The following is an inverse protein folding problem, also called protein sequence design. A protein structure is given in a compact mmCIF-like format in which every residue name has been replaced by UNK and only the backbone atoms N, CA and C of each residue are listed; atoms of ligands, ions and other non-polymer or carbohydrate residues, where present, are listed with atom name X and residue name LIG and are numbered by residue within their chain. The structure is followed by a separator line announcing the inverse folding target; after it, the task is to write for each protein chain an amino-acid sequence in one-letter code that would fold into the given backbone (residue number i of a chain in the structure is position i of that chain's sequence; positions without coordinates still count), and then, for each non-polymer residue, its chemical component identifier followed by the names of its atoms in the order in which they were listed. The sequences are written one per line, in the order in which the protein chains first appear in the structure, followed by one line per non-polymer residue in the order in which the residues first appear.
data_IF_969879938769
#
_entry.id   IF_969879938769
#
_cell.length_a   1.000
_cell.length_b   1.000
_cell.length_c   1.000
_cell.angle_alpha   90.00
_cell.angle_beta   90.00
_cell.angle_gamma   90.00
#
_symmetry.space_group_name_H-M   'P 1'
#
loop_
_entity.id
_entity.type
_entity.pdbx_description
1 polymer ?
#
# COMPACT_ATOMS: atom_id res chain seq x y z
N UNK A 1 -3.00 5.59 -24.80
CA UNK A 1 -3.44 6.03 -23.64
C UNK A 1 -2.96 6.69 -22.74
N UNK A 2 -1.80 6.42 -21.64
CA UNK A 2 -1.08 6.82 -21.30
C UNK A 2 0.10 7.91 -22.15
N UNK A 3 0.88 6.79 -23.09
CA UNK A 3 1.55 7.30 -24.39
C UNK A 3 1.23 8.76 -24.99
N UNK A 4 -0.30 8.72 -25.13
CA UNK A 4 -1.01 9.83 -25.20
C UNK A 4 -0.71 11.13 -24.69
N UNK A 5 -1.04 11.04 -23.11
CA UNK A 5 -0.47 11.90 -22.44
C UNK A 5 0.46 12.54 -22.21
N UNK A 6 1.94 11.81 -22.49
CA UNK A 6 3.29 12.45 -22.66
C UNK A 6 3.35 12.86 -24.28
N UNK A 7 2.80 12.14 -25.20
CA UNK A 7 3.07 12.94 -26.59
C UNK A 7 1.83 14.11 -26.60
N UNK A 8 1.35 15.10 -25.68
CA UNK A 8 0.58 15.87 -25.99
C UNK A 8 1.59 17.14 -24.83
N UNK A 9 2.12 16.79 -23.88
CA UNK A 9 3.17 17.60 -22.82
C UNK A 9 4.48 17.45 -22.96
N UNK A 10 4.55 18.20 -21.57
CA UNK A 10 5.92 18.26 -21.20
C UNK A 10 6.38 17.64 -20.09
N UNK A 11 7.43 16.55 -19.82
CA UNK A 11 7.53 15.90 -19.15
C UNK A 11 7.12 16.22 -17.46
N UNK A 12 6.77 17.52 -17.19
CA UNK A 12 6.46 17.93 -16.00
C UNK A 12 4.95 18.30 -16.09
N UNK A 13 4.32 18.28 -17.07
CA UNK A 13 2.64 18.01 -17.34
C UNK A 13 2.61 16.77 -17.04
N UNK A 14 3.07 15.17 -17.75
CA UNK A 14 2.84 14.33 -17.55
C UNK A 14 2.82 13.60 -16.01
N UNK A 15 4.14 13.99 -15.46
CA UNK A 15 4.15 13.78 -14.46
C UNK A 15 2.88 14.48 -13.14
N UNK A 16 2.59 15.34 -13.71
CA UNK A 16 1.76 16.17 -12.47
C UNK A 16 0.33 15.71 -13.10
N UNK A 17 -0.30 15.00 -14.38
CA UNK A 17 -0.96 14.60 -14.50
C UNK A 17 -1.38 13.33 -14.37
N UNK A 18 -0.13 12.31 -13.99
CA UNK A 18 -0.69 10.95 -13.91
C UNK A 18 -0.26 10.90 -11.73
N UNK A 19 0.33 12.35 -11.37
CA UNK A 19 0.30 12.25 -9.77
C UNK A 19 -1.35 12.50 -9.65
N UNK A 20 -2.09 13.31 -10.02
CA UNK A 20 -3.49 13.44 -10.01
C UNK A 20 -4.61 12.37 -9.89
N UNK A 21 -3.65 11.75 -11.54
CA UNK A 21 -4.96 10.38 -11.56
C UNK A 21 -4.80 9.25 -10.68
N UNK A 22 -2.83 9.20 -10.17
CA UNK A 22 -2.86 8.27 -9.12
C UNK A 22 -3.52 8.81 -7.68
N UNK A 23 -3.40 10.16 -7.27
CA UNK A 23 -4.39 10.61 -6.23
C UNK A 23 -5.53 10.44 -6.40
N UNK A 24 -6.32 10.94 -6.98
CA UNK A 24 -7.64 10.70 -7.39
C UNK A 24 -8.46 8.96 -7.57
N UNK A 25 -7.16 7.74 -7.57
CA UNK A 25 -7.39 6.71 -7.74
C UNK A 25 -7.15 6.05 -6.31
N UNK A 26 -6.52 6.56 -5.45
CA UNK A 26 -6.39 5.91 -4.47
C UNK A 26 -6.75 6.77 -3.41
N UNK A 27 -7.67 7.84 -3.29
CA UNK A 27 -8.38 8.41 -2.77
C UNK A 27 -9.36 7.70 -2.63
N UNK A 28 -9.89 7.83 -4.29
CA UNK A 28 -11.22 6.95 -4.09
C UNK A 28 -11.27 5.37 -3.59
N UNK A 29 -9.84 4.63 -3.50
CA UNK A 29 -10.00 3.34 -2.92
C UNK A 29 -9.96 3.35 -2.02
N UNK A 30 -9.11 4.20 -1.02
CA UNK A 30 -8.81 4.12 0.66
C UNK A 30 -9.59 5.06 1.40
N UNK A 31 -10.54 5.65 0.77
CA UNK A 31 -11.66 7.05 1.03
C UNK A 31 -12.95 5.82 0.89
N UNK A 32 -13.14 5.09 0.02
CA UNK A 32 -14.27 4.64 0.30
C UNK A 32 -14.41 2.87 1.35
N UNK A 33 -13.03 2.73 1.54
CA UNK A 33 -13.05 1.83 2.41
C UNK A 33 -12.92 2.44 3.68
N UNK A 34 -12.04 3.63 3.94
CA UNK A 34 -12.50 3.97 5.12
C UNK A 34 -13.98 4.84 5.60
N UNK A 35 -14.59 5.39 4.68
CA UNK A 35 -15.92 5.61 4.87
C UNK A 35 -16.60 4.58 5.61
N UNK A 36 -16.62 3.22 4.56
CA UNK A 36 -17.36 1.81 5.15
C UNK A 36 -16.98 1.59 6.39
N UNK A 37 -15.99 1.55 6.66
CA UNK A 37 -15.01 1.06 7.97
C UNK A 37 -14.69 1.79 9.14
N UNK A 38 -14.59 2.67 8.87
CA UNK A 38 -13.76 4.13 9.86
C UNK A 38 -14.73 4.73 10.48
N UNK A 39 -15.56 5.92 9.21
CA UNK A 39 -16.76 6.35 9.74
C UNK A 39 -18.17 5.89 9.65
N UNK A 40 -18.43 4.89 9.28
CA UNK A 40 -19.79 4.47 9.67
C UNK A 40 -18.74 2.79 10.48
N UNK A 41 -18.90 2.91 11.17
CA UNK A 41 -18.38 1.55 12.28
C UNK A 41 -19.81 0.93 12.43
N UNK A 42 -19.60 -0.52 12.12
CA UNK A 42 -21.11 -1.13 13.33
C UNK A 42 -20.24 -2.49 13.63
N UNK A 43 -21.14 -3.23 14.61
CA UNK A 43 -20.32 -4.15 15.75
C UNK A 43 -19.70 -5.47 14.92
N UNK A 44 -21.07 -5.56 13.31
CA UNK A 44 -20.53 -6.91 12.75
C UNK A 44 -19.51 -6.27 11.76
N UNK A 45 -18.18 -5.32 11.25
CA UNK A 45 -17.72 -5.13 10.82
C UNK A 45 -16.32 -5.16 12.04
N UNK A 46 -16.49 -4.19 13.32
CA UNK A 46 -15.49 -4.39 14.53
C UNK A 46 -15.25 -5.87 14.90
N UNK A 47 -16.03 -6.71 14.94
CA UNK A 47 -15.38 -8.38 15.30
C UNK A 47 -14.40 -8.39 14.35
N UNK A 48 -14.42 -8.30 12.79
CA UNK A 48 -13.04 -8.53 12.47
C UNK A 48 -11.87 -7.37 12.39
N UNK A 49 -11.96 -6.24 13.16
CA UNK A 49 -11.19 -5.45 12.80
C UNK A 49 -9.79 -6.07 13.97
N UNK A 50 -8.65 -5.94 13.14
CA UNK A 50 -7.33 -6.41 13.89
C UNK A 50 -7.12 -5.91 15.26
N UNK A 51 -6.97 -4.60 14.93
CA UNK A 51 -6.45 -4.02 16.40
C UNK A 51 -8.03 -3.47 16.96
N UNK A 52 -8.20 -4.02 17.86
CA UNK A 52 -9.70 -3.50 17.93
C UNK A 52 -9.45 -1.84 18.43
N UNK A 53 -8.82 -1.27 18.49
CA UNK A 53 -8.75 0.42 19.03
C UNK A 53 -8.95 1.26 17.27
N UNK A 54 -9.62 1.87 17.43
CA UNK A 54 -9.57 2.84 16.33
C UNK A 54 -8.35 3.72 16.26
N UNK A 55 -7.65 3.96 15.19
CA UNK A 55 -6.61 4.93 15.24
C UNK A 55 -7.07 6.59 15.57
N UNK A 56 -6.74 7.38 16.34
CA UNK A 56 -7.10 8.80 16.57
C UNK A 56 -7.13 9.69 15.14
N UNK A 57 -7.74 10.26 14.78
CA UNK A 57 -7.95 10.87 13.28
C UNK A 57 -6.68 11.92 13.02
N UNK A 58 -6.12 12.07 14.22
CA UNK A 58 -4.67 12.98 13.78
C UNK A 58 -3.71 11.65 13.11
N UNK A 59 -3.55 10.53 13.54
CA UNK A 59 -2.98 9.86 12.83
C UNK A 59 -3.25 9.51 11.50
N UNK A 60 -4.69 9.07 11.46
CA UNK A 60 -5.22 9.52 9.81
C UNK A 60 -4.48 10.60 8.72
N UNK A 61 -4.71 11.88 9.68
CA UNK A 61 -4.80 12.71 8.81
C UNK A 61 -3.09 12.66 8.55
N UNK A 62 -2.02 12.52 9.49
CA UNK A 62 -0.65 12.02 8.88
C UNK A 62 -0.53 11.13 8.26
N UNK A 63 -1.26 9.86 8.29
CA UNK A 63 -1.48 8.92 7.16
C UNK A 63 -1.44 9.53 5.64
N UNK A 64 -2.34 10.58 5.29
CA UNK A 64 -2.83 11.18 4.03
C UNK A 64 -1.67 11.92 3.67
N UNK A 65 -1.33 13.12 4.44
CA UNK A 65 -0.49 13.75 4.26
C UNK A 65 0.74 13.38 3.63
N UNK A 66 1.54 11.88 4.18
CA UNK A 66 2.07 10.78 4.22
C UNK A 66 1.98 10.30 2.57
N UNK A 67 1.40 10.10 2.33
CA UNK A 67 0.30 9.15 1.17
C UNK A 67 0.37 10.72 0.19
N UNK A 68 0.28 11.29 0.40
CA UNK A 68 0.29 12.70 -0.70
C UNK A 68 1.79 12.97 -1.52
N UNK A 69 2.28 13.08 -0.11
CA UNK A 69 4.30 12.72 -0.45
C UNK A 69 4.26 12.01 -1.40
N UNK A 70 4.44 10.59 -0.83
CA UNK A 70 4.65 9.58 -1.29
C UNK A 70 4.15 9.29 -3.00
N UNK A 71 3.15 9.79 -2.90
CA UNK A 71 2.83 9.26 -4.32
C UNK A 71 2.82 10.64 -5.42
N UNK A 72 3.64 12.30 -5.04
CA UNK A 72 4.29 13.09 -6.14
C UNK A 72 5.44 12.49 -6.34
N UNK A 73 5.68 11.79 -5.54
CA UNK A 73 7.14 10.92 -5.66
C UNK A 73 7.19 9.65 -6.34
N UNK A 74 6.46 8.92 -6.30
CA UNK A 74 6.14 7.70 -6.77
C UNK A 74 5.98 8.04 -8.59
N UNK A 75 4.99 8.81 -9.19
CA UNK A 75 4.68 9.01 -9.97
C UNK A 75 5.62 10.05 -10.93
N UNK A 76 6.57 9.94 -10.89
CA UNK A 76 8.29 10.57 -11.39
C UNK A 76 8.65 9.07 -11.78
N UNK A 77 8.85 8.16 -11.53
CA UNK A 77 9.16 6.76 -11.97
C UNK A 77 8.06 6.35 -13.45
N UNK A 78 6.80 6.44 -13.38
CA UNK A 78 6.10 6.48 -14.70
C UNK A 78 5.96 7.39 -15.58
N UNK A 79 6.21 8.65 -15.15
CA UNK A 79 6.77 9.79 -15.93
C UNK A 79 8.03 9.57 -16.70
N UNK A 80 8.49 9.15 -16.09
CA UNK A 80 10.19 8.62 -16.68
C UNK A 80 10.53 8.06 -17.46
N UNK A 81 9.76 6.63 -16.99
CA UNK A 81 8.87 5.75 -18.14
C UNK A 81 8.67 6.04 -19.42
N UNK A 82 7.62 6.77 -19.52
CA UNK A 82 7.11 7.32 -20.71
C UNK A 82 8.19 8.09 -21.86
N UNK A 83 8.31 9.42 -21.02
CA UNK A 83 9.21 9.78 -21.61
C UNK A 83 10.82 9.08 -22.24
N UNK A 84 11.35 8.01 -21.38
CA UNK A 84 12.23 7.40 -21.81
C UNK A 84 11.61 6.75 -23.26
N UNK A 85 10.66 5.92 -23.07
CA UNK A 85 9.71 5.22 -24.07
C UNK A 85 9.73 5.82 -24.91
N UNK A 86 9.27 7.43 -25.39
CA UNK A 86 9.21 7.91 -26.49
C UNK A 86 10.25 8.80 -27.25
N UNK A 87 11.47 8.73 -26.16
CA UNK A 87 13.12 9.17 -26.82
C UNK A 87 13.43 7.92 -27.60
N UNK A 88 12.90 6.77 -27.80
CA UNK A 88 13.48 5.41 -28.08
C UNK A 88 14.45 5.08 -26.72
N UNK A 89 14.61 5.76 -25.78
CA UNK A 89 15.71 4.89 -24.35
C UNK A 89 14.84 3.65 -23.66
N UNK A 90 14.48 3.35 -24.11
CA UNK A 90 13.12 2.20 -23.52
C UNK A 90 12.67 1.07 -24.61
N UNK A 91 12.59 0.05 -24.25
CA UNK A 91 11.51 -1.06 -24.61
C UNK A 91 9.75 -1.05 -24.79
N UNK A 92 9.40 0.02 -23.64
CA UNK A 92 8.14 -0.05 -23.01
C UNK A 92 7.56 0.34 -24.58
N UNK A 93 6.21 0.10 -24.40
CA UNK A 93 5.20 0.51 -25.79
C UNK A 93 3.83 0.10 -25.46
N UNK A 94 2.64 0.87 -26.27
CA UNK A 94 1.64 1.27 -26.31
C UNK A 94 1.20 0.86 -26.92
N UNK A 95 -0.44 0.13 -26.53
CA UNK A 95 -1.20 -0.48 -27.45
C UNK A 95 -1.34 -2.07 -27.60
N UNK A 96 -1.81 -2.53 -28.49
CA UNK A 96 -1.74 -3.90 -28.80
C UNK A 96 -1.03 -3.52 -30.21
N UNK A 97 0.25 -4.37 -30.44
CA UNK A 97 0.75 -4.48 -31.86
C UNK A 97 1.06 -5.53 -32.64
N UNK A 98 1.13 -5.92 -34.15
CA UNK A 98 1.04 -6.70 -34.37
C UNK A 98 2.48 -8.16 -33.72
N UNK A 99 3.56 -7.24 -33.29
CA UNK A 99 4.51 -7.89 -32.84
C UNK A 99 4.53 -8.24 -31.08
N UNK A 100 3.40 -7.40 -30.66
CA UNK A 100 2.96 -8.16 -28.73
C UNK A 100 1.45 -7.78 -29.09
N UNK A 101 1.32 -9.05 -29.24
CA UNK A 101 -0.40 -9.67 -29.40
C UNK A 101 -0.87 -9.98 -27.78
N UNK A 102 -1.99 -10.07 -27.57
CA UNK A 102 -2.66 -10.85 -26.28
C UNK A 102 -1.98 -11.96 -25.78
N UNK A 103 -1.83 -12.57 -26.39
CA UNK A 103 -0.54 -13.76 -25.56
C UNK A 103 0.78 -13.51 -25.24
N UNK A 104 1.11 -12.26 -25.75
CA UNK A 104 2.89 -11.61 -24.85
C UNK A 104 2.25 -10.94 -23.98
N UNK A 105 1.07 -10.01 -24.04
CA UNK A 105 1.00 -9.74 -22.96
C UNK A 105 0.29 -9.77 -21.72
N UNK A 106 -0.68 -11.26 -21.99
CA UNK A 106 -0.59 -11.99 -20.57
C UNK A 106 0.35 -12.58 -20.39
N UNK A 107 1.34 -12.53 -20.99
CA UNK A 107 3.01 -13.11 -20.42
C UNK A 107 3.41 -12.39 -19.15
N UNK A 108 3.77 -11.22 -20.17
CA UNK A 108 4.09 -10.32 -19.63
C UNK A 108 3.48 -9.67 -18.61
N UNK A 109 2.17 -9.65 -18.46
CA UNK A 109 1.49 -9.50 -17.34
C UNK A 109 1.77 -10.70 -15.69
N UNK A 110 1.99 -11.69 -16.08
CA UNK A 110 2.33 -12.42 -15.09
C UNK A 110 3.87 -11.99 -14.69
N UNK A 111 4.72 -12.10 -15.56
CA UNK A 111 5.92 -11.86 -15.38
C UNK A 111 6.12 -10.58 -14.52
N UNK A 112 5.60 -9.15 -14.85
CA UNK A 112 5.85 -7.93 -14.20
C UNK A 112 4.93 -8.08 -12.97
N UNK A 113 4.43 -9.03 -12.63
CA UNK A 113 3.30 -8.81 -11.31
C UNK A 113 4.35 -9.82 -10.09
N UNK A 114 5.09 -11.10 -10.74
CA UNK A 114 6.12 -12.04 -9.80
C UNK A 114 6.43 -10.88 -9.61
N UNK A 115 7.49 -10.28 -10.59
CA UNK A 115 9.05 -9.76 -10.61
C UNK A 115 8.39 -7.90 -9.61
N UNK A 116 7.69 -7.64 -9.39
CA UNK A 116 7.18 -6.50 -9.16
C UNK A 116 6.67 -6.72 -7.59
N UNK A 117 6.58 -8.21 -7.24
CA UNK A 117 6.32 -8.69 -6.03
C UNK A 117 7.27 -9.11 -4.96
N UNK A 118 8.06 -9.65 -5.92
CA UNK A 118 9.57 -9.71 -5.22
C UNK A 118 10.35 -8.65 -4.94
N UNK A 119 9.99 -7.81 -6.21
CA UNK A 119 11.06 -6.68 -5.97
C UNK A 119 10.61 -6.13 -4.48
N UNK A 120 9.06 -5.44 -4.34
CA UNK A 120 8.49 -5.08 -3.05
C UNK A 120 9.07 -5.48 -1.87
N UNK A 121 9.12 -6.94 -1.97
CA UNK A 121 9.28 -8.02 -0.52
C UNK A 121 10.88 -7.62 -0.76
N UNK A 122 11.56 -8.03 -1.23
CA UNK A 122 12.80 -7.67 -1.42
C UNK A 122 13.17 -6.39 -0.62
N UNK A 123 12.57 -5.24 -1.03
CA UNK A 123 13.20 -3.85 -1.14
C UNK A 123 12.46 -3.48 0.54
N UNK A 124 11.40 -4.07 0.77
CA UNK A 124 11.16 -3.92 2.22
C UNK A 124 11.70 -4.77 3.20
N UNK A 125 12.42 -5.80 2.98
CA UNK A 125 13.00 -6.29 3.45
C UNK A 125 14.32 -5.93 4.03
N UNK A 126 14.91 -5.20 2.91
CA UNK A 126 16.26 -4.32 3.39
C UNK A 126 15.70 -3.42 4.20
N UNK A 127 14.40 -2.53 4.09
CA UNK A 127 14.19 -1.79 4.90
C UNK A 127 14.46 -2.28 6.38
N UNK A 128 14.03 -3.49 6.66
CA UNK A 128 14.54 -3.84 8.19
C UNK A 128 15.62 -4.26 8.54
N UNK A 129 16.62 -4.50 7.39
CA UNK A 129 17.48 -5.03 7.27
C UNK A 129 18.97 -4.13 7.23
N UNK A 130 19.00 -2.88 6.83
CA UNK A 130 20.27 -1.95 6.91
C UNK A 130 19.48 -0.76 7.53
N UNK A 131 20.47 -0.41 8.21
CA UNK A 131 20.57 0.87 9.07
C UNK A 131 19.64 2.41 8.13
N UNK A 132 20.41 2.45 6.53
CA UNK A 132 20.44 3.26 5.68
C UNK A 132 18.78 2.89 5.46
N UNK A 133 18.80 2.01 5.00
CA UNK A 133 17.19 1.94 4.26
C UNK A 133 16.13 1.99 5.39
N UNK A 134 16.49 1.07 6.74
CA UNK A 134 15.72 1.66 8.18
C UNK A 134 14.73 3.13 8.28
N UNK A 135 15.98 3.92 8.20
CA UNK A 135 16.11 5.66 8.05
C UNK A 135 14.70 5.61 7.79
N UNK A 136 14.68 5.62 6.24
CA UNK A 136 13.48 5.94 5.19
C UNK A 136 12.03 5.24 5.53
N UNK A 137 12.70 3.88 6.00
CA UNK A 137 10.88 2.71 5.96
C UNK A 137 10.19 3.25 7.31
N UNK A 138 11.20 3.44 8.68
CA UNK A 138 10.65 3.58 9.95
C UNK A 138 9.72 4.52 9.98
N UNK A 139 9.67 5.36 9.21
CA UNK A 139 8.27 6.41 9.36
C UNK A 139 7.27 5.51 9.03
N UNK A 140 7.06 4.82 7.91
CA UNK A 140 5.61 4.17 7.68
C UNK A 140 5.39 3.64 9.32
N UNK A 141 6.18 2.61 9.54
CA UNK A 141 6.34 2.17 10.96
C UNK A 141 5.52 2.72 12.46
N UNK A 142 5.28 4.12 12.39
CA UNK A 142 4.70 5.07 12.81
C UNK A 142 3.07 4.99 13.27
N UNK A 143 3.07 4.15 11.56
CA UNK A 143 1.69 4.55 11.59
C UNK A 143 1.18 2.42 12.27
N UNK A 144 1.63 2.19 12.94
CA UNK A 144 1.43 1.07 14.06
C UNK A 144 -0.10 0.53 14.03
N UNK A 145 -0.86 0.85 13.50
CA UNK A 145 -2.65 0.91 13.34
C UNK A 145 -2.98 1.78 12.47
N UNK A 146 -2.48 1.21 11.08
CA UNK A 146 -2.56 1.78 10.26
C UNK A 146 -4.27 1.46 9.40
N UNK A 147 -4.62 2.98 8.81
CA UNK A 147 -5.99 3.01 7.92
C UNK A 147 -6.04 2.65 6.57
N UNK A 148 -6.51 2.61 5.96
CA UNK A 148 -6.56 2.17 4.53
C UNK A 148 -5.52 3.01 3.71
N UNK A 149 -5.51 4.88 4.27
CA UNK A 149 -4.81 5.84 3.61
C UNK A 149 -3.05 5.59 3.91
N UNK A 150 -3.11 4.50 4.77
CA UNK A 150 -1.28 4.19 4.89
C UNK A 150 -0.59 3.46 3.94
N UNK A 151 -1.33 3.01 3.04
CA UNK A 151 -0.65 2.37 1.50
C UNK A 151 0.21 2.78 1.10
N UNK A 152 0.61 3.91 0.86
CA UNK A 152 1.84 4.98 0.20
C UNK A 152 2.21 5.96 1.41
N UNK A 153 1.85 5.93 2.64
CA UNK A 153 2.44 6.61 3.46
C UNK A 153 3.79 6.34 3.80
N UNK A 154 4.80 6.29 3.03
CA UNK A 154 6.20 6.29 2.71
C UNK A 154 6.88 7.34 2.92
N UNK A 155 8.25 7.76 3.07
CA UNK A 155 8.77 8.57 2.75
C UNK A 155 9.19 8.73 1.72
N UNK A 156 9.58 10.00 0.79
CA UNK A 156 9.52 10.25 -0.82
C UNK A 156 10.22 9.30 -1.43
N UNK A 157 11.69 9.03 -0.83
CA UNK A 157 12.49 8.60 -1.28
C UNK A 157 12.47 7.06 -1.21
N UNK A 158 11.71 6.58 0.26
CA UNK A 158 11.43 4.97 0.11
C UNK A 158 10.05 4.36 -1.04
N UNK A 159 9.33 5.72 -1.00
CA UNK A 159 8.24 5.19 -1.94
C UNK A 159 8.81 5.61 -3.97
N UNK A 160 9.64 6.33 -4.08
CA UNK A 160 10.21 6.43 -5.08
C UNK A 160 10.82 5.26 -5.38
N UNK A 161 11.64 4.57 -4.67
CA UNK A 161 12.52 3.09 -4.51
C UNK A 161 11.78 2.47 -5.32
N UNK A 162 10.22 2.07 -4.40
CA UNK A 162 9.17 1.16 -4.49
C UNK A 162 8.78 1.07 -5.89
N UNK A 163 8.53 2.44 -6.62
CA UNK A 163 8.18 2.72 -7.66
C UNK A 163 9.02 2.15 -8.85
N UNK A 164 10.47 2.25 -8.56
CA UNK A 164 11.41 1.95 -9.69
C UNK A 164 10.89 0.80 -11.01
N UNK A 165 10.66 -0.14 -10.71
CA UNK A 165 10.07 -1.27 -11.22
C UNK A 165 9.49 -0.61 -12.39
N UNK A 166 8.64 0.55 -12.09
CA UNK A 166 8.06 1.04 -13.36
C UNK A 166 8.34 1.57 -14.53
N UNK A 167 10.03 1.67 -14.26
CA UNK A 167 11.01 2.30 -14.99
C UNK A 167 11.39 1.22 -15.52
N UNK A 168 12.73 0.43 -14.77
CA UNK A 168 13.87 -0.52 -14.93
C UNK A 168 13.25 -1.81 -15.72
N UNK A 169 11.74 -2.24 -15.19
CA UNK A 169 11.12 -3.15 -16.28
C UNK A 169 11.29 -2.97 -17.73
N UNK A 170 10.81 -2.18 -18.29
CA UNK A 170 10.28 -1.31 -19.57
C UNK A 170 11.17 -1.04 -20.03
N UNK A 171 12.85 -0.42 -19.61
CA UNK A 171 14.20 -0.48 -20.26
C UNK A 171 14.52 -1.97 -20.34
N UNK A 172 14.49 -2.94 -19.75
CA UNK A 172 15.15 -4.12 -19.69
C UNK A 172 14.32 -5.28 -21.10
N UNK A 173 12.82 -4.57 -20.93
CA UNK A 173 12.16 -5.86 -21.48
C UNK A 173 10.68 -4.93 -22.50
N UNK A 174 10.23 -5.49 -23.79
CA UNK A 174 9.40 -4.91 -24.09
C UNK A 174 8.46 -5.31 -23.37
N UNK A 175 7.84 -4.10 -22.39
CA UNK A 175 6.17 -3.82 -21.81
C UNK A 175 5.36 -3.23 -22.16
N UNK A 176 4.26 -3.60 -21.87
CA UNK A 176 2.96 -2.18 -22.73
C UNK A 176 2.62 -1.57 -21.33
N UNK A 177 3.06 -0.21 -21.32
CA UNK A 177 3.49 1.14 -20.54
C UNK A 177 1.57 0.70 -20.02
N UNK A 178 0.40 0.82 -20.61
CA UNK A 178 -0.59 0.97 -20.18
C UNK A 178 -1.26 -0.04 -19.39
N UNK A 179 -0.27 -1.38 -19.94
CA UNK A 179 -1.17 -2.48 -18.75
C UNK A 179 0.09 -2.64 -17.53
N UNK A 180 1.42 -2.22 -17.61
CA UNK A 180 2.02 -1.63 -16.29
C UNK A 180 1.55 -1.20 -15.11
N UNK A 181 1.36 0.08 -15.58
CA UNK A 181 0.90 1.39 -15.05
C UNK A 181 -0.68 0.59 -14.51
N UNK A 182 -1.87 0.44 -15.26
CA UNK A 182 -3.32 -0.70 -14.84
C UNK A 182 -2.83 -1.66 -13.35
N UNK A 183 -1.71 -2.09 -13.40
CA UNK A 183 -1.25 -3.36 -12.93
C UNK A 183 -0.78 -2.54 -11.17
N UNK A 184 0.10 -1.42 -11.44
CA UNK A 184 -0.19 -0.92 -10.38
C UNK A 184 -0.83 -0.06 -9.67
N UNK A 185 -1.92 1.09 -10.48
CA UNK A 185 -3.19 1.21 -9.62
C UNK A 185 -3.65 0.24 -9.14
N UNK A 186 -4.34 -0.77 -10.07
CA UNK A 186 -5.42 -1.61 -9.47
C UNK A 186 -5.15 -2.98 -8.58
N UNK A 187 -3.55 -3.49 -8.96
CA UNK A 187 -3.64 -4.33 -7.96
C UNK A 187 -2.35 -4.58 -7.06
N UNK A 188 -1.26 -3.43 -7.08
CA UNK A 188 -0.30 -2.92 -5.94
C UNK A 188 -1.18 -2.57 -5.19
N UNK A 189 -1.73 -0.81 -5.55
CA UNK A 189 -2.57 0.34 -5.07
C UNK A 189 -3.82 -0.50 -4.14
N UNK A 190 -4.39 -1.22 -5.23
CA UNK A 190 -5.38 -1.80 -4.62
C UNK A 190 -5.58 -2.94 -3.69
N UNK A 191 -4.56 -3.46 -3.82
CA UNK A 191 -4.08 -4.57 -2.75
C UNK A 191 -3.01 -4.13 -1.86
N UNK A 192 -2.84 -3.07 -1.53
CA UNK A 192 -2.14 -2.22 -0.65
C UNK A 192 -3.23 -1.86 0.26
N UNK A 193 -4.31 -1.19 -0.16
CA UNK A 193 -5.07 -0.83 0.80
C UNK A 193 -6.13 -1.86 1.32
N UNK A 194 -6.20 -2.67 0.73
CA UNK A 194 -6.86 -4.17 1.65
C UNK A 194 -5.51 -4.69 2.62
N UNK A 195 -4.30 -4.46 2.42
CA UNK A 195 -3.45 -5.23 3.40
C UNK A 195 -3.65 -4.03 4.34
N UNK A 196 -3.36 -2.39 4.11
CA UNK A 196 -4.05 -1.26 5.59
C UNK A 196 -5.25 -1.42 5.80
N UNK A 197 -5.96 -1.93 5.19
CA UNK A 197 -7.73 -2.24 5.90
C UNK A 197 -7.85 -1.70 7.22
N UNK A 198 -6.99 -2.84 7.87
CA UNK A 198 -7.43 -3.16 9.51
C UNK A 198 -8.41 -3.51 10.11
N UNK A 199 -8.98 -4.69 9.16
CA UNK A 199 -9.91 -5.57 9.06
C UNK A 199 -9.79 -6.62 8.35
N UNK A 200 -10.13 -7.75 8.83
CA UNK A 200 -10.17 -9.11 8.45
C UNK A 200 -11.01 -9.46 7.48
N UNK A 201 -11.02 -9.78 6.36
CA UNK A 201 -12.18 -10.50 5.08
C UNK A 201 -12.82 -11.69 5.63
N UNK A 202 -13.58 -11.84 5.91
CA UNK A 202 -14.60 -13.45 6.30
C UNK A 202 -13.74 -14.15 5.20
N UNK A 203 -14.32 -13.94 3.92
CA UNK A 203 -13.99 -14.80 2.78
C UNK A 203 -12.23 -14.86 2.32
N UNK A 204 -11.75 -14.10 3.02
CA UNK A 204 -10.27 -14.46 2.88
C UNK A 204 -9.18 -14.43 4.41
N UNK A 205 -9.11 -15.92 4.90
CA UNK A 205 -8.66 -16.32 5.84
C UNK A 205 -7.69 -15.64 6.63
N UNK A 206 -6.99 -15.53 8.07
CA UNK A 206 -6.23 -14.58 7.70
C UNK A 206 -4.57 -15.49 7.67
N UNK A 207 -4.94 -16.91 7.95
CA UNK A 207 -4.11 -17.72 7.71
C UNK A 207 -4.03 -18.29 6.06
N UNK A 208 -4.04 -17.40 5.00
CA UNK A 208 -4.66 -17.53 3.53
C UNK A 208 -3.12 -18.43 3.10
N UNK A 209 -3.03 -19.51 2.60
CA UNK A 209 -2.18 -20.44 2.03
C UNK A 209 -1.22 -19.48 0.98
N UNK A 210 -1.48 -19.07 0.70
CA UNK A 210 -0.66 -18.20 -0.91
C UNK A 210 -0.80 -16.43 -0.75
N UNK A 211 -1.91 -16.15 0.00
CA UNK A 211 -1.22 -14.67 -0.36
C UNK A 211 -1.87 -14.16 1.07
N UNK A 212 -0.55 -13.03 1.49
CA UNK A 212 -0.21 -12.26 2.58
C UNK A 212 -1.72 -11.30 2.75
N UNK A 213 -2.84 -11.00 4.37
CA UNK A 213 -3.62 -10.74 4.17
C UNK A 213 -3.44 -9.46 5.43
N UNK A 214 -4.84 -8.41 5.39
CA UNK A 214 -4.62 -7.56 5.99
C UNK A 214 -3.88 -7.98 7.36
N UNK A 215 -4.68 -8.93 8.03
CA UNK A 215 -3.90 -9.48 9.65
C UNK A 215 -2.49 -9.32 9.64
N UNK A 216 -1.37 -9.75 8.50
CA UNK A 216 -0.39 -9.84 8.38
C UNK A 216 0.43 -8.83 8.14
N UNK A 217 -0.05 -7.84 7.36
CA UNK A 217 0.10 -6.61 7.16
C UNK A 217 0.10 -5.86 8.55
N UNK A 218 -0.73 -6.34 9.27
CA UNK A 218 -1.28 -5.20 10.82
C UNK A 218 -0.02 -6.45 11.68
N UNK A 219 0.28 -7.18 12.09
CA UNK A 219 1.26 -7.39 12.70
C UNK A 219 2.53 -7.02 12.08
N UNK A 220 2.76 -7.23 10.94
CA UNK A 220 3.88 -6.41 10.40
C UNK A 220 4.17 -4.95 10.89
N UNK A 221 3.05 -4.08 10.71
CA UNK A 221 2.95 -2.38 11.56
C UNK A 221 3.29 -2.68 13.23
N UNK A 222 2.78 -4.07 13.95
CA UNK A 222 2.18 -3.71 14.83
C UNK A 222 3.70 -4.21 15.59
N UNK A 223 4.48 -5.13 14.83
CA UNK A 223 5.59 -5.88 15.88
C UNK A 223 6.79 -6.04 15.15
N UNK A 224 6.73 -5.98 13.82
CA UNK A 224 8.08 -5.66 13.02
C UNK A 224 8.75 -4.53 13.67
N UNK A 225 10.26 -4.94 13.82
CA UNK A 225 11.09 -3.68 14.64
C UNK A 225 12.46 -3.92 13.15
N UNK A 226 13.18 -3.13 13.40
CA UNK A 226 14.85 -2.71 13.02
C UNK A 226 15.22 -4.48 13.42
N UNK A 227 16.25 -4.89 12.43
CA UNK A 227 16.66 -6.33 12.38
C UNK A 227 15.52 -7.97 12.71
N UNK A 228 14.28 -7.45 13.00
CA UNK A 228 13.25 -8.31 13.44
C UNK A 228 11.85 -8.09 12.24
N UNK A 229 12.09 -8.66 10.86
CA UNK A 229 10.83 -8.09 10.41
C UNK A 229 10.44 -9.60 10.19
N UNK A 230 8.40 -9.21 10.47
CA UNK A 230 7.49 -10.00 9.97
C UNK A 230 6.74 -9.59 9.13
N UNK A 231 6.53 -10.82 8.34
CA UNK A 231 5.44 -10.22 6.89
C UNK A 231 5.87 -9.23 6.13
N UNK A 232 7.13 -9.46 5.39
CA UNK A 232 7.39 -7.77 4.46
C UNK A 232 7.55 -8.03 3.65
N UNK A 233 6.59 -9.38 2.70
CA UNK A 233 5.50 -9.76 1.58
C UNK A 233 4.73 -9.05 1.53
N UNK A 234 3.78 -8.83 0.18
CA UNK A 234 3.57 -8.13 -0.38
C UNK A 234 1.88 -8.58 -0.48
N UNK A 235 2.03 -9.27 -1.99
CA UNK A 235 1.27 -9.97 -2.46
C UNK A 235 1.44 -11.80 -1.74
N UNK A 236 2.41 -12.33 -2.36
CA UNK A 236 2.34 -13.79 -1.67
C UNK A 236 3.18 -13.85 -0.95
N UNK A 237 3.19 -14.53 0.47
CA UNK A 237 3.21 -15.48 1.50
C UNK A 237 4.68 -16.20 1.38
N UNK A 238 4.89 -16.49 -0.15
CA UNK A 238 6.04 -17.96 -0.35
C UNK A 238 7.66 -16.62 -0.31
N UNK A 239 7.43 -15.53 0.27
CA UNK A 239 8.63 -15.26 0.14
C UNK A 239 8.74 -15.10 1.57
N UNK A 240 7.69 -14.85 2.52
CA UNK A 240 8.00 -14.68 3.53
C UNK A 240 8.41 -16.05 4.48
N UNK A 241 7.89 -16.92 3.85
CA UNK A 241 7.98 -18.47 4.20
C UNK A 241 10.01 -18.58 3.52
N UNK A 242 10.18 -18.41 2.47
CA UNK A 242 11.70 -19.03 2.25
C UNK A 242 12.48 -17.79 2.96
N UNK A 243 12.36 -16.51 3.07
CA UNK A 243 13.45 -15.45 3.79
C UNK A 243 13.23 -15.59 5.74
N UNK A 244 11.94 -16.61 6.33
CA UNK A 244 12.04 -16.82 6.97
C UNK A 244 11.31 -15.18 8.13
N UNK A 245 10.58 -14.96 7.79
CA UNK A 245 9.84 -13.55 8.01
C UNK A 245 8.37 -13.76 8.36
N UNK A 246 8.20 -15.42 8.71
CA UNK A 246 6.61 -15.49 9.27
C UNK A 246 6.79 -15.05 11.07
N UNK A 247 5.57 -14.59 11.19
CA UNK A 247 5.60 -14.20 12.65
C UNK A 247 5.13 -15.92 13.14
N UNK A 248 5.89 -16.05 14.37
CA UNK A 248 6.09 -17.26 15.11
C UNK A 248 4.95 -18.04 15.58
N UNK A 249 3.95 -16.97 16.05
CA UNK A 249 2.58 -17.14 16.88
C UNK A 249 1.26 -17.12 15.49
N UNK A 250 1.75 -17.78 14.34
CA UNK A 250 0.98 -17.41 13.26
C UNK A 250 0.03 -16.42 13.28
N UNK A 251 -1.23 -16.90 13.41
CA UNK A 251 -2.44 -15.89 13.39
C UNK A 251 -3.43 -16.21 14.56
N UNK A 252 -2.76 -17.09 15.44
CA UNK A 252 -3.80 -17.28 16.94
C UNK A 252 -4.19 -15.60 17.40
N UNK A 253 -3.65 -14.49 17.62
CA UNK A 253 -4.39 -13.46 17.87
C UNK A 253 -4.89 -12.80 16.69
N UNK A 254 -5.04 -13.45 16.03
CA UNK A 254 -6.39 -12.77 14.55
C UNK A 254 -7.51 -12.28 15.16
N UNK A 255 -8.11 -11.30 14.74
CA UNK A 255 -9.61 -10.87 14.91
C UNK A 255 -10.66 -12.27 14.62
N UNK A 256 -10.37 -12.92 13.75
CA UNK A 256 -11.11 -14.26 13.38
C UNK A 256 -11.21 -15.33 14.36
N UNK A 257 -9.73 -15.53 14.90
CA UNK A 257 -9.97 -16.50 15.99
C UNK A 257 -10.61 -15.82 17.71
N UNK A 258 -10.31 -14.70 17.58
CA UNK A 258 -10.80 -14.15 18.82
C UNK A 258 -12.27 -14.20 18.26
N UNK A 259 -13.06 -13.51 17.21
CA UNK A 259 -14.96 -14.10 17.36
C UNK A 259 -14.99 -15.25 17.57
N UNK A 260 -13.99 -16.69 16.73
CA UNK A 260 -14.53 -17.91 17.32
C UNK A 260 -14.06 -18.56 18.72
N UNK A 261 -13.36 -17.60 19.54
CA UNK A 261 -13.15 -17.63 20.79
C UNK A 261 -14.42 -17.15 21.66
N UNK A 262 -15.48 -16.50 20.88
CA UNK A 262 -16.06 -15.26 21.40
C UNK A 262 -15.44 -14.20 22.31
N UNK A 263 -14.20 -13.92 22.26
CA UNK A 263 -14.01 -12.37 23.08
C UNK A 263 -14.24 -11.32 22.41
N UNK A 264 -14.82 -11.40 20.94
CA UNK A 264 -14.88 -10.45 20.39
C UNK A 264 -16.71 -9.47 21.15
N UNK A 265 -17.34 -8.99 21.91
CA UNK A 265 -18.67 -8.66 22.39
C UNK A 265 -19.04 -8.09 22.07
N UNK A 266 -20.46 -7.68 22.17
CA UNK A 266 -20.88 -6.18 21.69
C UNK A 266 -20.99 -5.39 23.18
N UNK A 267 -20.88 -5.70 24.40
CA UNK A 267 -20.41 -5.07 25.60
C UNK A 267 -18.95 -4.57 25.23
N UNK A 268 -17.63 -5.38 25.04
CA UNK A 268 -16.46 -4.27 24.21
C UNK A 268 -16.83 -3.79 23.16
N UNK A 269 -17.85 -3.66 21.89
CA UNK A 269 -17.94 -2.89 21.06
C UNK A 269 -18.59 -1.95 21.61
N UNK A 270 -19.13 -1.50 22.86
CA UNK A 270 -20.06 -0.40 23.39
C UNK A 270 -18.87 0.49 24.01
N UNK A 271 -17.96 -0.19 24.61
CA UNK A 271 -16.83 0.40 25.20
C UNK A 271 -15.93 1.30 24.38
N UNK A 272 -15.73 0.76 23.12
CA UNK A 272 -14.83 0.90 22.67
C UNK A 272 -15.02 2.35 21.81
N UNK A 273 -13.51 3.22 22.05
CA UNK A 273 -13.98 4.73 22.07
C UNK A 273 -13.90 4.44 20.47
N UNK A 274 -14.73 5.60 19.46
CA UNK A 274 -15.14 5.85 18.28
C UNK A 274 -14.80 7.38 18.11
N UNK A 275 -13.75 7.51 17.35
CA UNK A 275 -13.02 8.75 16.81
C UNK A 275 -13.77 9.50 16.12
N UNK A 276 -14.24 10.55 16.35
CA UNK A 276 -15.18 11.82 15.00
C UNK A 276 -13.80 11.91 13.79
N UNK A 277 -14.14 10.88 13.01
CA UNK A 277 -13.65 11.35 11.60
C UNK A 277 -14.22 12.27 10.76
N UNK A 278 -15.27 13.00 11.04
CA UNK A 278 -15.73 13.88 10.28
C UNK A 278 -14.69 14.80 10.17
N UNK A 279 -14.05 15.43 11.35
CA UNK A 279 -13.49 16.17 11.37
C UNK A 279 -12.51 16.64 10.32
N UNK A 280 -11.96 15.49 10.07
CA UNK A 280 -11.40 15.18 8.43
C UNK A 280 -12.00 16.03 7.52
N UNK A 281 -13.24 16.13 7.02
CA UNK A 281 -14.05 17.05 6.39
C UNK A 281 -13.83 18.69 6.39
N UNK A 282 -13.18 18.51 7.20
CA UNK A 282 -13.05 20.53 7.92
C UNK A 282 -11.72 20.79 7.94
N UNK A 283 -11.68 21.91 6.69
CA UNK A 283 -10.67 23.01 6.49
C UNK A 283 -10.27 23.34 7.29
N UNK A 284 -10.91 24.06 8.40
CA UNK A 284 -10.34 24.30 9.89
C UNK A 284 -9.70 23.59 10.73
N UNK A 285 -9.93 22.31 10.73
CA UNK A 285 -9.04 21.51 11.32
C UNK A 285 -7.73 20.78 10.86
N UNK A 286 -8.02 20.89 9.37
CA UNK A 286 -6.57 20.59 8.81
C UNK A 286 -5.39 21.82 9.12
N UNK A 287 -5.76 22.78 9.04
CA UNK A 287 -5.22 24.23 9.63
C UNK A 287 -5.04 24.43 10.98
N UNK A 288 -5.17 23.61 12.11
CA UNK A 288 -5.12 23.87 13.63
C UNK A 288 -5.16 22.54 13.85
N UNK A 289 -4.84 21.36 13.46
CA UNK A 289 -4.90 20.30 14.05
C UNK A 289 -4.46 19.96 16.00
N UNK A 290 -5.00 19.29 16.22
CA UNK A 290 -4.63 19.12 17.90
C UNK A 290 -3.19 18.53 17.53
N UNK A 291 -2.24 18.25 18.84
CA UNK A 291 -0.88 17.40 18.61
C UNK A 291 -1.11 16.10 18.33
N UNK A 292 -0.21 15.82 17.45
CA UNK A 292 -0.41 13.97 16.70
C UNK A 292 0.48 13.68 17.67
N UNK A 293 -0.52 12.64 18.37
CA UNK A 293 0.03 11.61 19.38
C UNK A 293 1.05 10.31 18.44
N UNK A 294 1.29 11.09 17.73
CA UNK A 294 2.19 9.58 16.74
C UNK A 294 3.53 9.41 17.78
N UNK A 295 3.56 8.20 19.14
CA UNK A 295 4.57 7.97 19.43
C UNK A 295 5.33 7.31 18.68
N UNK A 296 6.75 7.92 18.36
CA UNK A 296 7.98 8.32 17.75
C UNK A 296 8.09 6.17 18.60
N UNK A 297 8.43 5.46 17.76
CA UNK A 297 8.61 3.70 18.41
C UNK A 297 9.98 4.01 19.01
N UNK A 298 10.57 4.39 19.88
CA UNK A 298 12.09 4.58 20.74
C UNK A 298 12.70 3.09 19.90
N UNK A 299 13.82 3.63 19.18
CA UNK A 299 14.59 2.09 18.98
C UNK A 299 14.73 0.83 19.29
#
# INVERSE_FOLDING_TARGET
MLCEIEASGSFFTTWLTLTLLGFSSQLLMSGSCFYAYYMRPTFSSWQYKSNPKYPPATMVRDEIIQMVKGLCSATLCPAASLYLARHGYSKGYCGITEEYGWGYLSVTFLLTWILSDFYEFFYHHLGHRFGTFWEQHKHHHVFYNPSPFAVIADEYIDQFARATPLVTLPLLLPINQDMLFAQYVIFFYGYGTYLHLGFELPSIPADHWLLNTSYQHYLHHARSLKNKPYHTGFFFKIWDQLFGTMHPKGVEDSAMCAVQRGERTRELWEKTVKPDYSVLLSPSWWLNPPASHAKTKST
#
